data_IF_372695846509
#
_entry.id   IF_372695846509
#
_cell.length_a   1.000
_cell.length_b   1.000
_cell.length_c   1.000
_cell.angle_alpha   90.00
_cell.angle_beta   90.00
_cell.angle_gamma   90.00
#
_symmetry.space_group_name_H-M   'P 1'
#
loop_
_entity.id
_entity.type
_entity.pdbx_description
1 polymer ?
#
# COMPACT_ATOMS: atom_id res chain seq x y z
N UNK A 1 16.41 -8.39 14.46
CA UNK A 1 15.61 -9.14 13.71
C UNK A 1 15.59 -9.49 12.24
N UNK A 2 15.52 -10.51 11.93
CA UNK A 2 15.55 -11.02 10.48
C UNK A 2 13.83 -10.55 9.67
N UNK A 3 14.92 -10.02 8.43
CA UNK A 3 14.07 -9.35 7.64
C UNK A 3 13.26 -10.36 7.03
N UNK A 4 11.81 -10.61 6.20
CA UNK A 4 11.63 -11.65 5.86
C UNK A 4 11.70 -11.71 4.74
N UNK A 5 11.90 -13.07 3.97
CA UNK A 5 12.76 -13.87 2.18
C UNK A 5 12.02 -13.60 1.63
N UNK A 6 12.01 -13.66 0.32
CA UNK A 6 11.19 -13.96 -0.84
C UNK A 6 10.69 -15.53 -0.97
N UNK A 7 9.34 -15.16 -1.05
CA UNK A 7 8.57 -16.42 -0.58
C UNK A 7 8.10 -16.48 0.94
N UNK A 8 8.56 -15.78 1.45
CA UNK A 8 7.72 -15.63 3.45
C UNK A 8 6.38 -14.93 3.23
N UNK A 9 5.37 -15.46 3.66
CA UNK A 9 4.14 -14.85 4.35
C UNK A 9 4.55 -13.51 5.26
N UNK A 10 3.66 -12.95 5.40
CA UNK A 10 4.14 -11.55 6.74
C UNK A 10 2.38 -10.97 6.66
N UNK A 11 2.03 -10.93 7.66
CA UNK A 11 0.90 -9.72 7.88
C UNK A 11 0.97 -8.15 7.82
N UNK A 12 0.33 -7.73 7.11
CA UNK A 12 0.01 -6.36 6.90
C UNK A 12 -1.09 -5.58 8.17
N UNK A 13 -0.48 -5.11 9.11
CA UNK A 13 -1.88 -4.68 9.64
C UNK A 13 -1.62 -2.41 9.22
N UNK A 14 -2.89 -2.09 9.18
CA UNK A 14 -3.09 -0.08 9.19
C UNK A 14 -3.51 -0.02 10.03
N UNK A 15 -2.67 1.35 10.88
CA UNK A 15 -3.58 2.20 11.87
C UNK A 15 -4.44 3.64 11.52
N UNK A 16 -4.83 3.66 12.29
CA UNK A 16 -4.95 5.66 12.59
C UNK A 16 -3.82 6.08 13.01
N UNK A 17 -4.08 7.54 13.19
CA UNK A 17 -3.39 8.34 13.87
C UNK A 17 -3.25 8.20 15.20
N UNK A 18 -4.46 7.92 15.72
CA UNK A 18 -5.15 7.80 17.27
C UNK A 18 -4.45 6.68 17.67
N UNK A 19 -3.61 5.78 17.02
CA UNK A 19 -3.49 4.21 17.00
C UNK A 19 -4.20 2.74 16.89
N UNK A 20 -5.76 3.64 16.55
CA UNK A 20 -6.84 2.40 16.52
C UNK A 20 -5.96 1.45 15.21
N UNK A 21 -6.29 0.01 15.74
CA UNK A 21 -6.64 -0.64 14.11
C UNK A 21 -7.25 -0.50 13.31
N UNK A 22 -7.19 -0.27 11.90
CA UNK A 22 -7.76 -0.22 11.12
C UNK A 22 -8.04 -1.11 10.25
N UNK A 23 -7.14 -1.85 9.46
CA UNK A 23 -7.20 -3.15 8.79
C UNK A 23 -6.39 -4.08 8.85
N UNK A 24 -6.62 -5.43 8.92
CA UNK A 24 -5.35 -6.10 8.70
C UNK A 24 -5.65 -7.16 7.29
N UNK A 25 -4.25 -7.22 6.60
CA UNK A 25 -4.07 -7.98 5.75
C UNK A 25 -3.46 -9.22 5.92
N UNK A 26 -3.97 -10.75 5.85
CA UNK A 26 -3.61 -11.73 6.00
C UNK A 26 -2.57 -12.38 4.81
N UNK A 27 -1.31 -12.73 4.91
CA UNK A 27 -0.74 -13.77 3.70
C UNK A 27 -0.12 -13.26 2.63
N UNK A 28 0.26 -11.89 2.72
CA UNK A 28 0.99 -10.90 1.85
C UNK A 28 2.47 -12.39 1.66
N UNK A 29 2.76 -12.79 0.63
CA UNK A 29 3.78 -13.09 0.05
C UNK A 29 4.46 -11.90 -0.15
N UNK A 30 6.12 -11.93 -0.03
CA UNK A 30 7.35 -11.23 0.07
C UNK A 30 8.08 -11.75 -1.47
N UNK A 31 8.10 -10.78 -2.21
CA UNK A 31 8.67 -10.82 -3.72
C UNK A 31 9.81 -10.34 -3.44
N UNK A 32 9.77 -9.26 -2.42
CA UNK A 32 11.58 -8.49 -2.40
C UNK A 32 11.25 -7.41 -0.86
N UNK A 33 12.70 -7.90 -0.55
CA UNK A 33 12.99 -6.93 0.79
C UNK A 33 14.21 -6.21 0.10
N UNK A 34 14.46 -4.96 0.25
CA UNK A 34 15.48 -3.83 0.34
C UNK A 34 15.83 -2.95 1.99
N UNK A 35 16.98 -2.72 1.97
CA UNK A 35 16.86 -1.99 2.70
C UNK A 35 15.85 -0.42 3.01
N UNK A 36 15.27 -0.09 2.04
CA UNK A 36 14.16 0.75 2.40
C UNK A 36 12.62 0.61 1.64
N UNK A 37 12.50 -0.78 0.77
CA UNK A 37 11.19 -0.89 0.38
C UNK A 37 11.27 -2.72 0.91
N UNK A 38 9.49 -3.14 0.66
CA UNK A 38 8.84 -4.16 0.65
C UNK A 38 8.12 -4.21 -0.22
N UNK A 39 8.32 -5.11 -1.35
CA UNK A 39 7.42 -5.70 -2.49
C UNK A 39 7.01 -6.72 -1.47
N UNK A 40 5.33 -7.11 -2.49
CA UNK A 40 4.57 -7.89 -1.94
C UNK A 40 3.54 -8.26 -3.10
N UNK A 41 3.17 -9.31 -2.55
CA UNK A 41 1.55 -9.70 -3.40
C UNK A 41 0.66 -10.05 -1.94
N UNK A 42 -0.66 -9.94 -2.65
CA UNK A 42 -1.70 -10.14 -2.56
C UNK A 42 -2.62 -11.15 -3.29
N UNK A 43 -2.90 -12.13 -3.25
CA UNK A 43 -3.89 -13.25 -3.89
C UNK A 43 -4.45 -13.74 -3.12
N UNK A 44 -5.99 -13.71 -3.25
CA UNK A 44 -6.75 -13.94 -2.33
C UNK A 44 -6.70 -14.15 -0.87
N UNK A 45 -6.21 -12.69 -0.17
CA UNK A 45 -5.42 -12.68 0.70
C UNK A 45 -6.90 -11.86 1.80
N UNK A 46 -7.07 -12.69 3.22
CA UNK A 46 -8.18 -12.35 3.43
C UNK A 46 -7.24 -11.08 4.82
N UNK A 47 -8.56 -10.14 4.34
CA UNK A 47 -9.00 -9.17 4.81
C UNK A 47 -9.94 -8.75 5.70
N UNK A 48 -9.36 -8.16 7.23
CA UNK A 48 -10.22 -7.94 8.48
C UNK A 48 -10.26 -6.60 8.79
N UNK A 49 -11.55 -5.90 8.55
CA UNK A 49 -11.63 -4.65 9.02
C UNK A 49 -11.78 -4.23 10.41
N UNK A 50 -11.69 -3.05 10.80
CA UNK A 50 -11.89 -2.77 12.51
C UNK A 50 -12.78 -2.83 12.93
N UNK A 51 -13.79 -3.20 12.36
CA UNK A 51 -15.32 -3.32 12.95
C UNK A 51 -15.35 -4.92 12.81
N UNK A 52 -14.48 -5.70 12.68
CA UNK A 52 -14.67 -7.26 12.77
C UNK A 52 -14.91 -8.10 11.04
N UNK A 53 -15.96 -7.50 10.05
CA UNK A 53 -15.89 -7.77 9.09
C UNK A 53 -14.65 -8.32 8.40
N UNK A 54 -14.93 -9.51 7.77
CA UNK A 54 -13.94 -9.99 6.81
C UNK A 54 -14.65 -10.34 5.52
N UNK A 55 -13.61 -10.11 4.53
CA UNK A 55 -13.33 -10.26 3.35
C UNK A 55 -12.60 -10.58 2.43
N UNK A 56 -12.41 -11.46 1.42
CA UNK A 56 -11.09 -11.82 0.65
C UNK A 56 -11.09 -11.08 -0.83
N UNK A 57 -10.00 -10.54 -1.12
CA UNK A 57 -8.98 -10.05 -2.26
C UNK A 57 -9.54 -11.10 -3.33
N UNK A 58 -9.58 -10.84 -4.39
CA UNK A 58 -10.53 -11.50 -5.40
C UNK A 58 -9.13 -11.31 -6.55
N UNK A 59 -8.43 -10.31 -7.00
CA UNK A 59 -7.78 -10.36 -8.02
C UNK A 59 -6.07 -9.90 -7.43
N UNK A 60 -4.89 -10.77 -7.97
CA UNK A 60 -3.38 -10.64 -7.24
C UNK A 60 -3.55 -9.07 -7.42
N UNK A 61 -2.70 -8.27 -6.08
CA UNK A 61 -2.06 -7.34 -6.53
C UNK A 61 -0.77 -7.42 -5.68
N UNK A 62 -0.28 -6.20 -6.38
CA UNK A 62 1.39 -6.12 -5.94
C UNK A 62 1.34 -5.00 -4.99
N UNK A 63 1.81 -5.54 -3.98
CA UNK A 63 1.93 -4.22 -3.10
C UNK A 63 3.54 -3.44 -2.63
N UNK A 64 3.63 -2.23 -2.50
CA UNK A 64 4.85 -1.62 -2.37
C UNK A 64 4.66 -0.72 -1.48
N UNK A 65 5.39 -0.78 -0.34
CA UNK A 65 5.69 -0.07 0.38
C UNK A 65 7.16 0.34 0.77
N UNK A 66 7.60 1.41 1.26
CA UNK A 66 9.28 2.64 1.38
C UNK A 66 8.87 3.21 2.35
N UNK A 67 10.27 3.25 3.24
CA UNK A 67 10.57 3.83 4.20
C UNK A 67 10.88 5.84 4.24
N UNK A 68 10.72 5.88 2.74
CA UNK A 68 11.25 7.19 2.61
C UNK A 68 9.99 7.88 2.45
N UNK A 69 8.78 7.13 1.73
CA UNK A 69 8.18 7.66 1.13
C UNK A 69 6.54 8.01 1.87
N UNK A 70 5.74 8.69 2.30
CA UNK A 70 4.27 8.96 2.97
C UNK A 70 3.26 7.73 2.13
N UNK A 71 3.71 7.45 1.71
CA UNK A 71 2.52 6.79 0.92
C UNK A 71 2.67 4.73 0.55
N UNK A 72 1.79 3.99 0.21
CA UNK A 72 2.03 2.88 -0.42
C UNK A 72 1.32 2.65 -1.44
N UNK A 73 1.48 2.07 -2.32
CA UNK A 73 1.06 1.66 -3.50
C UNK A 73 0.65 0.59 -4.29
N UNK A 74 -0.47 -0.08 -4.26
CA UNK A 74 -0.96 -1.27 -4.42
C UNK A 74 -1.48 -1.32 -6.38
N UNK A 75 -0.72 -2.20 -6.51
CA UNK A 75 -1.31 -2.41 -8.33
C UNK A 75 -1.98 -3.32 -8.51
N UNK A 76 -3.27 -3.66 -8.80
CA UNK A 76 -3.99 -3.97 -8.63
C UNK A 76 -4.36 -4.85 -10.30
N UNK A 77 -4.10 -5.87 -10.23
CA UNK A 77 -3.78 -6.83 -11.60
C UNK A 77 -5.03 -7.24 -12.07
N UNK A 78 -5.70 -6.75 -13.19
CA UNK A 78 -6.87 -7.25 -14.15
C UNK A 78 -6.53 -7.76 -15.44
N UNK A 79 -7.71 -8.29 -16.14
CA UNK A 79 -7.55 -8.44 -17.47
C UNK A 79 -7.31 -7.58 -18.52
N UNK A 80 -8.13 -6.53 -17.97
CA UNK A 80 -8.35 -5.26 -18.51
C UNK A 80 -7.17 -4.06 -18.09
N UNK A 81 -6.16 -4.33 -17.42
CA UNK A 81 -5.19 -3.54 -17.58
C UNK A 81 -4.93 -3.42 -15.53
N UNK A 82 -3.79 -2.61 -15.29
CA UNK A 82 -3.02 -2.67 -14.25
C UNK A 82 -4.09 -1.13 -13.62
N UNK A 83 -4.57 -1.35 -12.86
CA UNK A 83 -5.22 -0.28 -11.36
C UNK A 83 -4.92 -0.05 -10.26
N UNK A 84 -4.57 1.33 -10.19
CA UNK A 84 -3.41 1.85 -8.50
C UNK A 84 -4.41 2.20 -7.33
N UNK A 85 -4.42 2.08 -6.66
CA UNK A 85 -4.57 2.43 -5.56
C UNK A 85 -3.73 2.96 -4.66
N UNK A 86 -3.52 4.09 -3.80
CA UNK A 86 -2.30 4.64 -3.50
C UNK A 86 -2.67 5.47 -2.22
N UNK A 87 -2.07 4.91 -0.99
CA UNK A 87 -2.52 5.63 0.52
C UNK A 87 -1.39 6.13 0.54
N UNK A 88 -2.05 7.80 1.11
CA UNK A 88 -0.94 8.41 1.85
C UNK A 88 -1.10 8.08 3.54
N UNK A 89 0.08 7.54 3.61
CA UNK A 89 0.42 6.64 4.61
C UNK A 89 1.75 7.08 5.70
N UNK A 90 2.20 6.42 6.36
CA UNK A 90 2.98 7.03 7.16
C UNK A 90 3.81 5.72 6.21
N UNK A 91 5.42 6.36 6.28
CA UNK A 91 6.46 5.11 5.98
C UNK A 91 6.16 3.93 7.24
N UNK A 92 6.65 2.47 6.51
CA UNK A 92 5.91 1.19 6.90
C UNK A 92 7.33 1.08 8.18
N UNK A 93 6.65 0.37 9.00
CA UNK A 93 6.94 -0.39 10.01
C UNK A 93 7.35 -1.46 10.22
N UNK A 94 8.16 -2.41 10.78
CA UNK A 94 8.15 -3.80 10.53
C UNK A 94 8.73 -4.31 11.91
N UNK A 95 8.27 -5.26 12.45
CA UNK A 95 8.46 -6.19 13.93
C UNK A 95 7.96 -7.66 13.52
N UNK A 96 8.19 -8.50 14.45
CA UNK A 96 8.00 -9.53 14.44
C UNK A 96 6.29 -10.12 13.82
N UNK A 97 5.60 -9.60 14.11
CA UNK A 97 4.07 -9.43 14.41
C UNK A 97 3.72 -9.48 12.69
N UNK A 98 4.22 -8.20 12.55
CA UNK A 98 3.54 -7.86 10.84
C UNK A 98 4.16 -5.95 10.10
N UNK A 99 4.15 -6.38 9.02
CA UNK A 99 4.30 -4.74 8.51
C UNK A 99 3.46 -4.08 8.78
N UNK A 100 3.78 -2.57 9.99
CA UNK A 100 2.47 -1.99 10.03
C UNK A 100 2.53 -0.40 9.35
N UNK A 101 1.81 0.42 9.60
CA UNK A 101 1.47 1.42 8.73
C UNK A 101 0.60 2.62 9.70
N UNK A 102 0.53 4.19 9.54
CA UNK A 102 -0.27 4.57 9.91
C UNK A 102 -1.10 4.74 8.48
N UNK A 103 -2.19 5.11 8.39
CA UNK A 103 -3.41 5.42 7.31
C UNK A 103 -3.92 6.49 7.44
N UNK A 104 -3.80 7.78 6.53
CA UNK A 104 -4.17 8.92 6.59
C UNK A 104 -5.16 9.45 5.85
N UNK A 105 -6.21 8.20 5.52
CA UNK A 105 -7.33 8.65 4.55
C UNK A 105 -7.33 9.16 3.31
N UNK A 106 -5.92 9.84 2.92
CA UNK A 106 -5.85 10.78 1.84
C UNK A 106 -5.28 9.71 0.32
N UNK A 107 -6.37 9.08 -0.60
CA UNK A 107 -6.28 8.53 -1.10
C UNK A 107 -5.66 8.63 -2.95
N UNK A 108 -5.10 8.48 -3.99
CA UNK A 108 -5.12 8.61 -5.08
C UNK A 108 -5.28 7.34 -5.82
N UNK A 109 -6.36 7.05 -6.50
CA UNK A 109 -6.98 6.10 -7.57
C UNK A 109 -6.61 6.52 -8.58
N UNK A 110 -6.01 5.22 -9.28
CA UNK A 110 -5.55 5.60 -11.26
C UNK A 110 -6.01 4.22 -11.68
N UNK A 111 -7.34 4.60 -12.24
CA UNK A 111 -7.82 3.45 -13.16
C UNK A 111 -7.19 3.05 -14.21
N UNK A 112 -7.94 2.03 -14.69
CA UNK A 112 -6.88 1.71 -16.45
C UNK A 112 -6.75 2.44 -17.37
N UNK A 113 -7.66 3.01 -17.56
CA UNK A 113 -7.74 4.48 -19.05
C UNK A 113 -6.55 5.63 -18.46
N UNK A 114 -5.92 5.72 -17.52
CA UNK A 114 -5.53 6.66 -16.65
C UNK A 114 -5.69 7.37 -16.36
N UNK A 115 -7.11 7.35 -16.21
CA UNK A 115 -7.92 8.31 -14.92
C UNK A 115 -7.52 8.52 -13.94
N UNK A 116 -7.23 9.95 -13.32
CA UNK A 116 -6.60 10.31 -11.97
C UNK A 116 -7.67 10.35 -10.95
N UNK A 117 -7.90 9.98 -9.77
CA UNK A 117 -8.59 10.85 -9.15
C UNK A 117 -8.21 10.38 -7.60
N UNK A 118 -8.60 11.97 -6.60
CA UNK A 118 -8.51 11.90 -5.39
C UNK A 118 -9.77 11.63 -4.42
N UNK A 119 -9.37 10.99 -3.36
CA UNK A 119 -10.84 10.18 -3.11
C UNK A 119 -10.49 10.59 -1.46
N UNK A 120 -11.32 10.39 -0.58
CA UNK A 120 -11.74 10.63 1.06
C UNK A 120 -10.69 11.95 1.07
N UNK A 121 -10.88 13.15 0.58
CA UNK A 121 -10.59 14.61 0.68
C UNK A 121 -11.47 14.46 2.26
N UNK A 122 -12.57 14.60 2.33
CA UNK A 122 -13.48 14.75 3.50
C UNK A 122 -13.21 13.71 4.97
N UNK A 123 -12.99 13.08 4.63
CA UNK A 123 -12.71 12.04 5.75
C UNK A 123 -11.15 12.08 6.52
N UNK A 124 -10.12 12.44 5.45
CA UNK A 124 -9.04 13.12 5.62
C UNK A 124 -9.22 14.97 6.88
N UNK A 125 -10.05 15.55 6.67
CA UNK A 125 -10.46 16.86 6.80
C UNK A 125 -11.09 16.69 8.25
N UNK A 126 -11.80 15.86 8.52
CA UNK A 126 -12.29 15.20 9.58
C UNK A 126 -11.43 14.54 10.50
N UNK A 127 -10.59 13.41 10.36
CA UNK A 127 -9.66 12.87 10.85
C UNK A 127 -8.78 13.83 11.39
N UNK A 128 -8.09 14.64 10.38
CA UNK A 128 -7.11 16.01 10.80
C UNK A 128 -7.52 16.44 11.79
N UNK A 129 -8.89 17.13 12.22
CA UNK A 129 -9.42 17.57 13.68
C UNK A 129 -9.75 16.35 14.48
N UNK A 130 -10.27 15.13 14.25
CA UNK A 130 -10.30 15.05 15.34
C UNK A 130 -9.34 14.04 16.33
N UNK A 131 -8.32 13.71 15.36
CA UNK A 131 -7.28 13.20 16.23
C UNK A 131 -5.74 14.05 16.01
N UNK A 132 -6.22 15.59 15.63
CA UNK A 132 -5.15 16.43 15.96
C UNK A 132 -4.05 16.42 14.88
N UNK A 133 -4.46 16.07 13.83
CA UNK A 133 -2.44 16.39 13.52
C UNK A 133 -2.24 17.48 12.84
N UNK A 134 -0.96 17.16 13.31
CA UNK A 134 0.33 18.30 13.34
C UNK A 134 0.05 19.27 11.96
N UNK A 135 0.19 20.40 12.22
CA UNK A 135 0.55 21.33 10.99
C UNK A 135 1.93 20.86 10.20
N UNK A 136 2.75 20.11 10.48
CA UNK A 136 4.02 19.68 10.05
C UNK A 136 3.80 18.07 9.09
N UNK A 137 2.42 17.72 9.90
CA UNK A 137 1.67 16.01 9.58
C UNK A 137 1.11 16.44 8.47
N UNK A 138 0.62 17.47 8.57
CA UNK A 138 -0.56 17.91 6.98
C UNK A 138 0.33 18.43 6.16
N UNK A 139 1.43 18.85 6.52
CA UNK A 139 2.46 19.36 5.08
C UNK A 139 3.10 18.62 4.62
N UNK A 140 3.98 17.65 5.68
CA UNK A 140 4.39 15.93 5.00
C UNK A 140 3.28 15.61 4.28
N UNK A 141 2.46 15.31 4.41
CA UNK A 141 1.36 14.55 3.47
C UNK A 141 0.94 15.26 2.41
N UNK A 142 1.03 16.44 2.03
CA UNK A 142 0.56 17.40 0.35
C UNK A 142 1.73 17.06 0.13
N UNK A 143 2.90 17.69 0.33
CA UNK A 143 4.48 17.11 -0.35
C UNK A 143 4.29 16.10 -0.81
N UNK A 144 4.50 14.74 0.06
CA UNK A 144 4.26 13.34 -0.38
C UNK A 144 3.41 13.37 -1.31
N UNK A 145 2.15 13.76 -1.77
CA UNK A 145 1.21 13.67 -2.45
C UNK A 145 1.61 14.49 -4.32
N UNK A 146 2.44 15.59 -3.83
CA UNK A 146 2.90 15.80 -5.29
C UNK A 146 4.12 15.09 -5.65
N UNK A 147 5.38 14.55 -5.18
CA UNK A 147 5.65 13.34 -5.37
C UNK A 147 5.02 11.99 -5.84
N UNK A 148 3.86 11.55 -5.18
CA UNK A 148 3.28 10.47 -5.26
C UNK A 148 3.03 10.97 -7.04
N UNK A 149 2.30 12.00 -7.05
CA UNK A 149 1.79 12.38 -8.44
C UNK A 149 2.61 12.47 -9.66
N UNK A 150 3.93 12.73 -9.06
CA UNK A 150 5.10 12.90 -10.14
C UNK A 150 5.76 11.42 -10.52
N UNK A 151 5.30 10.56 -9.60
CA UNK A 151 5.82 9.09 -9.86
C UNK A 151 4.62 8.59 -10.30
N UNK A 152 3.35 8.88 -10.51
CA UNK A 152 2.46 8.32 -11.74
C UNK A 152 2.81 8.86 -12.84
N UNK A 153 2.69 10.10 -12.87
CA UNK A 153 2.89 11.08 -14.00
C UNK A 153 4.07 10.58 -15.55
N UNK A 154 4.97 10.17 -14.32
CA UNK A 154 6.72 9.63 -15.12
C UNK A 154 6.29 8.14 -15.11
N UNK A 155 5.30 7.34 -15.05
CA UNK A 155 5.38 5.53 -14.86
C UNK A 155 6.66 5.15 -13.86
N UNK A 156 6.92 5.72 -12.51
CA UNK A 156 7.65 5.49 -11.48
C UNK A 156 7.63 4.58 -11.42
N UNK A 157 8.47 3.71 -11.15
CA UNK A 157 8.34 2.30 -10.17
C UNK A 157 7.09 1.18 -10.50
N UNK A 158 6.05 0.93 -9.26
CA UNK A 158 4.94 0.27 -9.57
C UNK A 158 4.03 0.84 -10.81
N UNK A 159 4.06 2.27 -11.06
CA UNK A 159 3.26 2.59 -12.26
C UNK A 159 3.82 2.35 -13.58
N UNK A 160 5.54 1.70 -13.85
CA UNK A 160 5.53 1.05 -15.03
C UNK A 160 5.23 -0.34 -15.29
N UNK A 161 4.65 -0.48 -16.54
CA UNK A 161 4.46 -1.64 -16.95
C UNK A 161 5.38 -2.82 -16.94
N UNK A 162 6.63 -2.12 -16.83
CA UNK A 162 7.84 -3.51 -16.43
C UNK A 162 8.19 -3.48 -15.42
N UNK A 163 7.59 -2.99 -14.41
CA UNK A 163 7.86 -2.81 -13.06
C UNK A 163 6.98 -4.44 -12.68
N UNK A 164 5.30 -3.96 -12.70
CA UNK A 164 4.43 -4.89 -12.47
C UNK A 164 4.90 -6.12 -13.08
N UNK A 165 5.03 -6.11 -14.20
CA UNK A 165 5.37 -7.86 -15.10
C UNK A 165 6.95 -8.44 -14.40
N UNK A 166 7.89 -7.51 -13.84
CA UNK A 166 8.98 -8.52 -13.40
C UNK A 166 8.48 -8.97 -12.47
N UNK A 167 7.35 -8.12 -11.40
CA UNK A 167 7.10 -9.14 -10.38
C UNK A 167 5.76 -9.63 -10.17
N UNK A 168 5.15 -9.73 -10.98
CA UNK A 168 4.05 -10.74 -11.39
C UNK A 168 4.33 -11.71 -11.78
N UNK A 169 5.52 -11.77 -12.81
CA UNK A 169 6.31 -12.66 -13.14
C UNK A 169 7.30 -13.57 -11.72
N UNK A 170 7.57 -12.92 -11.38
CA UNK A 170 8.12 -13.43 -9.81
C UNK A 170 7.40 -13.97 -9.02
N UNK A 171 6.48 -13.49 -9.03
CA UNK A 171 5.11 -13.95 -7.93
C UNK A 171 4.61 -15.53 -8.11
N UNK A 172 4.81 -15.69 -9.75
CA UNK A 172 4.49 -16.84 -10.49
C UNK A 172 5.05 -18.33 -10.24
N UNK A 173 6.54 -17.47 -10.53
CA UNK A 173 7.47 -18.47 -10.23
C UNK A 173 7.61 -19.19 -8.74
N UNK A 174 7.28 -18.09 -7.87
CA UNK A 174 7.38 -18.29 -6.40
C UNK A 174 6.16 -19.11 -5.53
N UNK A 175 5.10 -19.38 -6.66
CA UNK A 175 3.97 -19.98 -6.45
C UNK A 175 3.65 -21.48 -7.09
N UNK A 176 4.75 -21.91 -8.02
CA UNK A 176 5.08 -22.85 -8.55
C UNK A 176 6.13 -23.61 -8.11
N UNK A 177 6.22 -23.21 -6.75
CA UNK A 177 7.70 -23.89 -5.70
C UNK A 177 7.44 -24.72 -4.99
#
# INVERSE_FOLDING_TARGET
>A
MKLPKEGDFITIQSYKHNGSLHRTWRDTMVLKTTENAIIGVNDHTLVTESDGRRWVTREPAIVYFHKKYWFNIIAMIRENGVSYYCNLASPYYLDAEALKYIDYDLDVKVFTNGEKRLLDVDEYERHKRQMNYSNDLDYILKENVKILVDWINNERGPFSQAYVNIWYKRYVELKNR
#
